data_IF_762188690345
#
_entry.id   IF_762188690345
#
_cell.length_a   1.000
_cell.length_b   1.000
_cell.length_c   1.000
_cell.angle_alpha   90.00
_cell.angle_beta   90.00
_cell.angle_gamma   90.00
#
_symmetry.space_group_name_H-M   'P 1'
#
loop_
_entity.id
_entity.type
_entity.pdbx_description
1 polymer ?
#
# COMPACT_ATOMS: atom_id res chain seq x y z
N UNK A 1 19.65 -22.37 -15.53
CA UNK A 1 18.03 -21.79 -16.33
C UNK A 1 17.38 -22.14 -14.80
N UNK A 2 16.72 -20.99 -15.11
CA UNK A 2 15.61 -20.11 -14.05
C UNK A 2 14.70 -21.48 -13.90
N UNK A 3 13.80 -22.18 -12.46
CA UNK A 3 13.34 -23.04 -12.82
C UNK A 3 11.78 -22.61 -13.24
N UNK A 4 11.02 -23.38 -13.95
CA UNK A 4 9.77 -23.07 -14.76
C UNK A 4 8.48 -22.32 -13.72
N UNK A 5 8.20 -21.39 -13.80
CA UNK A 5 6.98 -20.62 -12.79
C UNK A 5 6.23 -21.27 -12.20
N UNK A 6 5.76 -22.01 -11.55
CA UNK A 6 4.17 -22.35 -11.11
C UNK A 6 3.41 -21.18 -10.59
N UNK A 7 1.94 -21.10 -11.64
CA UNK A 7 0.94 -20.37 -11.47
C UNK A 7 -0.17 -20.89 -10.78
N UNK A 8 -0.44 -20.06 -9.61
CA UNK A 8 -2.02 -20.34 -9.33
C UNK A 8 -2.82 -19.75 -9.99
N UNK A 9 -3.87 -20.73 -10.49
CA UNK A 9 -4.45 -20.69 -11.39
C UNK A 9 -6.44 -20.42 -11.33
N UNK A 10 -6.99 -19.16 -10.76
CA UNK A 10 -8.32 -19.24 -9.45
C UNK A 10 -9.05 -18.76 -10.52
N UNK A 11 -10.26 -19.82 -10.21
CA UNK A 11 -11.73 -19.18 -11.20
C UNK A 11 -12.56 -20.54 -10.60
N UNK A 12 -13.88 -19.78 -11.04
CA UNK A 12 -15.06 -20.80 -10.99
C UNK A 12 -14.74 -22.07 -12.49
N UNK A 13 -14.90 -23.47 -11.73
CA UNK A 13 -14.57 -23.83 -13.08
C UNK A 13 -16.03 -24.21 -13.71
N UNK A 14 -16.61 -24.44 -12.92
CA UNK A 14 -18.30 -24.45 -12.97
C UNK A 14 -18.80 -24.23 -14.50
N UNK A 15 -18.38 -22.48 -14.22
CA UNK A 15 -18.74 -21.42 -15.22
C UNK A 15 -17.67 -21.44 -15.86
N UNK A 16 -16.74 -21.46 -16.10
CA UNK A 16 -15.49 -20.72 -17.05
C UNK A 16 -14.53 -21.97 -17.15
N UNK A 17 -15.01 -22.98 -17.49
CA UNK A 17 -13.99 -23.74 -17.69
C UNK A 17 -13.38 -23.88 -18.74
N UNK A 18 -13.49 -23.86 -20.08
CA UNK A 18 -13.40 -22.93 -21.45
C UNK A 18 -12.04 -22.26 -21.08
N UNK A 19 -12.61 -20.74 -20.65
CA UNK A 19 -11.78 -19.75 -20.35
C UNK A 19 -10.36 -19.98 -19.27
N UNK A 20 -10.92 -21.16 -18.41
CA UNK A 20 -9.42 -21.64 -17.17
C UNK A 20 -8.91 -22.25 -18.22
N UNK A 21 -8.85 -23.31 -18.82
CA UNK A 21 -8.39 -24.14 -19.88
C UNK A 21 -7.46 -23.43 -20.68
N UNK A 22 -7.84 -22.75 -21.75
CA UNK A 22 -7.56 -21.55 -22.43
C UNK A 22 -5.93 -20.96 -21.94
N UNK A 23 -6.16 -20.35 -20.56
CA UNK A 23 -5.41 -19.69 -19.75
C UNK A 23 -4.12 -20.72 -19.34
N UNK A 24 -4.47 -22.20 -18.86
CA UNK A 24 -4.03 -23.23 -18.37
C UNK A 24 -2.67 -23.33 -19.74
N UNK A 25 -3.57 -23.46 -20.81
CA UNK A 25 -2.74 -23.99 -22.16
C UNK A 25 -2.07 -22.98 -22.48
N UNK A 26 -2.30 -21.47 -22.33
CA UNK A 26 -1.32 -20.54 -22.41
C UNK A 26 -0.24 -20.10 -21.88
N UNK A 27 -0.20 -20.73 -20.44
CA UNK A 27 0.81 -20.80 -19.69
C UNK A 27 2.13 -21.55 -20.19
N UNK A 28 1.11 -22.70 -19.60
CA UNK A 28 2.20 -24.19 -20.21
C UNK A 28 2.80 -23.65 -21.69
N UNK A 29 2.23 -23.04 -22.88
CA UNK A 29 3.09 -22.37 -23.76
C UNK A 29 3.71 -21.47 -23.55
N UNK A 30 3.70 -20.64 -22.63
CA UNK A 30 5.16 -19.57 -22.06
C UNK A 30 6.14 -20.29 -21.27
N UNK A 31 6.03 -21.79 -21.23
CA UNK A 31 6.94 -22.54 -20.53
C UNK A 31 6.40 -22.46 -19.15
N UNK A 32 5.32 -22.35 -18.47
CA UNK A 32 4.77 -21.89 -17.11
C UNK A 32 4.61 -23.46 -16.54
N UNK A 33 3.96 -23.44 -15.53
CA UNK A 33 3.12 -24.60 -15.29
C UNK A 33 1.96 -23.67 -14.35
N UNK A 34 0.80 -24.87 -14.09
CA UNK A 34 -0.14 -24.44 -13.60
C UNK A 34 -0.69 -24.99 -12.11
N UNK A 35 -1.84 -24.80 -11.31
CA UNK A 35 -2.28 -25.58 -10.40
C UNK A 35 -3.65 -24.81 -10.35
N UNK A 36 -4.51 -25.37 -10.58
CA UNK A 36 -5.68 -24.84 -11.02
C UNK A 36 -6.56 -25.06 -9.32
N UNK A 37 -7.54 -23.84 -9.50
CA UNK A 37 -7.98 -23.75 -7.89
C UNK A 37 -9.17 -23.16 -8.24
N UNK A 38 -10.30 -24.45 -8.12
CA UNK A 38 -11.73 -24.20 -8.11
C UNK A 38 -12.46 -23.72 -7.24
N UNK A 39 -13.22 -22.15 -7.21
CA UNK A 39 -13.70 -21.44 -5.81
C UNK A 39 -15.49 -21.62 -6.92
N UNK A 40 -15.70 -22.56 -7.85
CA UNK A 40 -17.09 -22.67 -7.97
C UNK A 40 -17.62 -23.47 -7.18
N UNK A 41 -19.00 -23.07 -6.86
CA UNK A 41 -20.39 -23.72 -6.32
C UNK A 41 -21.63 -23.86 -6.85
N UNK A 42 -21.49 -23.56 -8.25
CA UNK A 42 -23.06 -24.24 -8.62
C UNK A 42 -23.19 -25.50 -9.37
N UNK A 43 -21.88 -26.17 -9.59
CA UNK A 43 -22.36 -27.38 -10.19
C UNK A 43 -20.30 -27.76 -10.29
N UNK A 44 -20.65 -28.58 -11.04
CA UNK A 44 -19.39 -29.48 -12.15
C UNK A 44 -18.88 -28.86 -12.98
N UNK A 45 -17.49 -28.32 -12.96
CA UNK A 45 -16.98 -28.36 -14.48
C UNK A 45 -16.61 -29.17 -15.48
N UNK A 46 -15.99 -28.50 -16.72
CA UNK A 46 -15.92 -29.29 -17.91
C UNK A 46 -14.21 -30.45 -17.24
N UNK A 47 -13.44 -29.67 -16.78
CA UNK A 47 -12.22 -30.66 -16.04
C UNK A 47 -12.39 -30.58 -14.89
N UNK A 48 -11.12 -31.44 -14.55
CA UNK A 48 -10.88 -32.14 -12.82
C UNK A 48 -9.65 -30.52 -12.51
N UNK A 49 -9.95 -30.03 -11.74
CA UNK A 49 -9.07 -28.86 -11.06
C UNK A 49 -7.93 -29.39 -10.63
N UNK A 50 -6.71 -28.85 -10.42
CA UNK A 50 -5.96 -29.86 -9.37
C UNK A 50 -6.05 -29.35 -7.53
N UNK A 51 -6.90 -28.50 -7.43
CA UNK A 51 -7.36 -27.84 -5.99
C UNK A 51 -8.81 -28.08 -6.41
N UNK A 52 -9.94 -28.76 -5.25
CA UNK A 52 -11.47 -28.69 -6.08
C UNK A 52 -11.82 -27.88 -5.06
N UNK A 53 -13.06 -27.35 -5.01
CA UNK A 53 -13.90 -26.51 -4.24
C UNK A 53 -14.27 -26.83 -2.64
N UNK A 54 -14.58 -28.52 -3.00
CA UNK A 54 -14.59 -29.12 -1.70
C UNK A 54 -12.96 -29.20 -0.82
N UNK A 55 -12.26 -29.11 -1.07
CA UNK A 55 -11.10 -28.64 -0.65
C UNK A 55 -10.49 -26.76 -0.15
N UNK A 56 -11.16 -26.35 -0.93
CA UNK A 56 -10.93 -24.77 -0.83
C UNK A 56 -12.27 -24.29 0.78
N UNK A 57 -14.10 -25.29 0.24
CA UNK A 57 -14.66 -24.97 1.37
C UNK A 57 -13.97 -25.54 3.04
N UNK A 58 -13.53 -26.36 2.89
CA UNK A 58 -12.59 -27.31 4.05
C UNK A 58 -11.48 -26.30 4.64
N UNK A 59 -10.59 -25.75 3.56
CA UNK A 59 -9.82 -24.78 3.80
C UNK A 59 -9.94 -23.53 4.83
N UNK A 60 -11.56 -22.92 4.62
CA UNK A 60 -12.37 -22.42 5.24
C UNK A 60 -12.84 -22.67 6.52
N UNK A 61 -12.87 -23.64 6.70
CA UNK A 61 -13.56 -24.84 7.83
C UNK A 61 -15.09 -24.66 7.84
N UNK A 62 -15.15 -24.87 6.40
CA UNK A 62 -16.56 -25.66 6.44
C UNK A 62 -16.95 -26.06 5.11
N UNK A 63 -17.95 -26.99 4.89
CA UNK A 63 -18.06 -28.12 3.89
C UNK A 63 -18.81 -27.06 2.67
N UNK A 64 -18.37 -27.96 1.63
CA UNK A 64 -19.24 -27.42 0.26
C UNK A 64 -20.66 -27.33 -0.02
N UNK A 65 -21.43 -28.16 0.79
CA UNK A 65 -22.89 -28.16 1.21
C UNK A 65 -23.27 -26.98 1.82
N UNK A 66 -22.41 -26.73 3.10
CA UNK A 66 -22.41 -25.67 4.10
C UNK A 66 -22.80 -24.54 2.90
N UNK A 67 -21.74 -24.24 2.02
CA UNK A 67 -21.82 -22.79 1.55
C UNK A 67 -22.59 -22.63 0.47
N UNK A 68 -23.18 -24.18 -0.31
CA UNK A 68 -24.01 -23.85 -0.97
C UNK A 68 -25.06 -24.02 -0.82
N UNK A 69 -25.74 -24.26 0.40
CA UNK A 69 -26.48 -24.31 1.65
C UNK A 69 -26.99 -22.85 2.12
N UNK A 70 -26.05 -21.83 2.23
CA UNK A 70 -26.24 -20.54 2.15
C UNK A 70 -27.41 -19.88 1.41
N UNK A 71 -27.60 -20.91 0.14
CA UNK A 71 -28.23 -19.88 -1.21
C UNK A 71 -27.91 -18.33 -0.98
N UNK A 72 -27.15 -17.65 -1.13
CA UNK A 72 -26.71 -16.24 -1.13
C UNK A 72 -25.03 -16.24 -2.00
N UNK A 73 -25.09 -15.68 -2.78
CA UNK A 73 -23.76 -15.47 -3.74
C UNK A 73 -22.68 -14.30 -2.71
N UNK A 74 -23.35 -13.74 -2.31
CA UNK A 74 -22.17 -12.84 -1.58
C UNK A 74 -21.59 -13.98 -0.44
N UNK A 75 -22.21 -14.39 0.77
CA UNK A 75 -21.73 -15.54 1.32
C UNK A 75 -20.76 -16.51 1.74
N UNK A 76 -21.80 -17.34 -0.07
CA UNK A 76 -20.71 -18.41 -0.52
C UNK A 76 -19.03 -17.88 -1.12
N UNK A 77 -19.34 -16.54 -2.06
CA UNK A 77 -17.79 -16.34 -2.36
C UNK A 77 -16.62 -15.69 -1.11
N UNK A 78 -17.50 -15.24 0.35
CA UNK A 78 -16.98 -14.87 0.94
C UNK A 78 -15.95 -15.57 1.94
N UNK A 79 -16.92 -17.10 1.75
CA UNK A 79 -16.38 -18.60 2.62
C UNK A 79 -15.53 -18.96 1.24
N UNK A 80 -15.81 -19.64 0.26
CA UNK A 80 -14.77 -19.51 -0.84
C UNK A 80 -13.04 -19.01 -0.73
N UNK A 81 -13.38 -17.13 -0.94
CA UNK A 81 -12.42 -16.29 -0.59
C UNK A 81 -11.51 -16.71 0.84
N UNK A 82 -11.89 -17.05 1.69
CA UNK A 82 -11.08 -17.48 2.79
C UNK A 82 -10.45 -18.78 2.68
N UNK A 83 -11.24 -19.77 2.19
CA UNK A 83 -10.55 -20.56 1.80
C UNK A 83 -9.49 -20.72 0.96
N UNK A 84 -9.43 -19.86 -0.28
CA UNK A 84 -8.44 -19.99 -1.28
C UNK A 84 -7.55 -19.20 -0.86
N UNK A 85 -7.46 -18.02 -0.24
CA UNK A 85 -6.80 -17.27 0.69
C UNK A 85 -5.71 -18.17 1.46
N UNK A 86 -6.26 -18.79 2.66
CA UNK A 86 -5.56 -19.93 2.93
C UNK A 86 -4.49 -20.72 2.09
N UNK A 87 -5.51 -21.19 1.03
CA UNK A 87 -4.50 -22.48 0.19
C UNK A 87 -3.41 -21.46 -0.62
N UNK A 88 -3.39 -20.25 -1.20
CA UNK A 88 -2.49 -19.77 -1.81
C UNK A 88 -1.32 -19.16 -0.80
N UNK A 89 -1.61 -18.94 0.60
CA UNK A 89 -0.33 -18.61 1.25
C UNK A 89 0.22 -19.64 2.06
N UNK A 90 -0.55 -20.92 2.17
CA UNK A 90 -0.23 -22.76 1.96
C UNK A 90 1.29 -22.62 1.19
N UNK A 91 0.34 -22.59 -0.21
CA UNK A 91 1.12 -23.07 -1.48
C UNK A 91 2.58 -21.72 -1.44
N UNK A 92 2.35 -20.52 -1.15
CA UNK A 92 3.69 -19.96 -1.25
C UNK A 92 4.86 -20.17 -0.11
N UNK A 93 4.34 -20.50 0.79
CA UNK A 93 5.11 -20.58 2.10
C UNK A 93 5.49 -22.51 1.87
N UNK A 94 5.15 -23.00 0.79
CA UNK A 94 5.82 -24.27 0.39
C UNK A 94 6.85 -24.19 -0.36
N UNK A 95 6.66 -23.02 -1.26
CA UNK A 95 7.72 -22.71 -2.55
C UNK A 95 6.80 -23.35 -3.69
N UNK A 96 5.87 -23.30 -3.93
CA UNK A 96 4.69 -24.46 -4.80
C UNK A 96 4.09 -23.21 -5.86
N UNK A 97 3.76 -22.29 -5.82
CA UNK A 97 3.65 -21.18 -6.80
C UNK A 97 4.55 -20.21 -7.03
N UNK A 98 4.93 -19.18 -8.12
CA UNK A 98 5.67 -18.77 -8.49
C UNK A 98 4.49 -16.91 -8.49
N UNK A 99 3.32 -16.75 -8.78
CA UNK A 99 2.95 -16.37 -9.17
C UNK A 99 1.46 -16.32 -9.10
N UNK A 100 -0.04 -15.17 -8.60
CA UNK A 100 -1.38 -15.94 -8.58
C UNK A 100 -1.82 -14.97 -10.03
N UNK A 101 -2.75 -16.02 -10.78
CA UNK A 101 -3.46 -15.36 -11.97
C UNK A 101 -5.09 -16.19 -11.64
N UNK A 102 -6.03 -14.99 -11.44
CA UNK A 102 -6.99 -14.87 -11.11
C UNK A 102 -8.51 -14.45 -12.31
N UNK A 103 -9.24 -15.03 -12.67
CA UNK A 103 -10.31 -14.38 -13.31
C UNK A 103 -11.90 -14.29 -12.80
N UNK A 104 -12.35 -12.85 -13.25
CA UNK A 104 -13.87 -13.14 -12.83
C UNK A 104 -14.13 -11.56 -13.27
N UNK A 105 -15.92 -11.32 -12.99
CA UNK A 105 -16.73 -10.62 -12.61
C UNK A 105 -16.86 -10.31 -11.51
N UNK A 106 -17.76 -9.24 -11.42
CA UNK A 106 -17.65 -8.32 -9.86
C UNK A 106 -17.32 -9.47 -8.64
N UNK A 107 -17.76 -10.72 -8.74
CA UNK A 107 -17.85 -11.46 -7.44
C UNK A 107 -16.45 -12.33 -7.58
N UNK A 108 -15.76 -12.90 -8.50
CA UNK A 108 -15.01 -13.60 -8.65
C UNK A 108 -13.35 -12.12 -8.74
N UNK A 109 -13.71 -10.91 -8.66
CA UNK A 109 -12.47 -9.92 -8.20
C UNK A 109 -12.92 -9.75 -6.94
N UNK A 110 -14.04 -9.86 -6.59
CA UNK A 110 -13.78 -9.57 -4.84
C UNK A 110 -12.87 -10.30 -4.52
N UNK A 111 -13.77 -12.13 -4.32
CA UNK A 111 -12.56 -13.07 -4.20
C UNK A 111 -11.43 -13.39 -4.20
N UNK A 112 -10.54 -12.69 -5.66
CA UNK A 112 -9.50 -12.24 -5.79
C UNK A 112 -8.94 -11.19 -5.21
N UNK A 113 -9.57 -10.21 -4.73
CA UNK A 113 -8.61 -9.00 -3.74
C UNK A 113 -8.41 -9.35 -2.54
N UNK A 114 -8.86 -10.33 -2.14
CA UNK A 114 -8.94 -10.86 -0.95
C UNK A 114 -7.27 -11.54 -0.60
N UNK A 115 -7.65 -12.87 -1.92
CA UNK A 115 -6.29 -13.47 -2.21
C UNK A 115 -5.33 -12.94 -2.48
N UNK A 116 -5.40 -11.82 -2.87
CA UNK A 116 -3.81 -11.11 -3.70
C UNK A 116 -3.61 -10.48 -2.58
N UNK A 117 -4.36 -9.44 -1.39
CA UNK A 117 -3.85 -9.08 -0.04
C UNK A 117 -3.48 -9.87 0.72
N UNK A 118 -3.68 -11.21 0.60
CA UNK A 118 -2.89 -11.99 1.49
C UNK A 118 -1.68 -12.33 1.19
N UNK A 119 -1.29 -12.05 -0.19
CA UNK A 119 0.05 -12.84 -0.28
C UNK A 119 1.07 -11.12 -0.59
N UNK A 120 2.50 -11.53 -0.08
CA UNK A 120 3.56 -10.46 -0.26
C UNK A 120 3.97 -9.10 -1.39
N UNK A 121 4.13 -8.09 -1.01
CA UNK A 121 4.13 -7.09 -1.49
C UNK A 121 5.55 -7.93 -2.66
N UNK A 122 5.40 -7.35 -3.96
CA UNK A 122 6.29 -8.02 -4.56
C UNK A 122 6.30 -9.48 -5.16
N UNK A 123 5.50 -10.33 -4.62
CA UNK A 123 4.98 -11.51 -5.21
C UNK A 123 4.31 -11.17 -6.51
N UNK A 124 4.48 -11.82 -7.93
CA UNK A 124 3.56 -11.47 -8.69
C UNK A 124 1.69 -11.82 -8.79
N UNK A 125 1.41 -11.04 -8.63
CA UNK A 125 0.02 -10.60 -8.67
C UNK A 125 -1.10 -10.57 -10.01
N UNK A 126 -2.06 -11.14 -10.83
CA UNK A 126 -2.29 -10.40 -12.25
C UNK A 126 -4.10 -10.95 -11.82
N UNK A 127 -4.53 -10.07 -12.03
CA UNK A 127 -6.30 -10.29 -12.19
C UNK A 127 -6.75 -9.65 -13.28
N UNK A 128 -7.33 -10.74 -13.98
CA UNK A 128 -8.49 -10.82 -15.26
C UNK A 128 -9.96 -10.49 -14.74
N UNK A 129 -10.09 -8.69 -14.99
CA UNK A 129 -11.54 -8.47 -14.17
C UNK A 129 -12.17 -8.09 -14.91
N UNK A 130 -13.69 -8.18 -14.73
CA UNK A 130 -14.80 -7.22 -16.20
C UNK A 130 -14.71 -5.97 -15.46
N UNK A 131 -14.29 -5.70 -14.09
CA UNK A 131 -14.24 -4.28 -13.68
C UNK A 131 -12.98 -3.81 -13.54
N UNK A 132 -11.70 -4.25 -13.83
CA UNK A 132 -10.60 -3.67 -13.99
C UNK A 132 -10.63 -2.31 -13.90
N UNK A 133 -9.94 -1.26 -13.07
CA UNK A 133 -9.86 -0.18 -12.85
C UNK A 133 -11.27 0.94 -12.71
N UNK A 134 -12.13 -0.14 -12.15
CA UNK A 134 -13.86 0.58 -12.25
C UNK A 134 -13.74 1.34 -10.45
N UNK A 135 -14.55 2.43 -10.52
CA UNK A 135 -14.88 3.32 -9.56
C UNK A 135 -15.35 1.83 -8.18
N UNK A 136 -16.29 1.10 -9.01
CA UNK A 136 -16.80 0.07 -7.71
C UNK A 136 -15.84 -0.85 -7.22
N UNK A 137 -13.98 -0.35 -7.17
CA UNK A 137 -13.36 -0.94 -6.55
C UNK A 137 -12.68 0.01 -5.73
N UNK A 138 -13.04 -0.15 -4.61
CA UNK A 138 -12.83 0.76 -3.07
C UNK A 138 -10.93 0.78 -3.00
N UNK A 139 -10.14 1.50 -3.45
CA UNK A 139 -9.03 1.63 -3.62
C UNK A 139 -8.08 0.74 -2.19
N UNK A 140 -8.87 1.13 -1.18
CA UNK A 140 -8.56 -0.28 -0.12
C UNK A 140 -8.51 -0.91 -0.33
N UNK A 141 -9.11 -2.04 -1.23
CA UNK A 141 -9.44 -3.72 -1.40
C UNK A 141 -8.46 -3.91 -2.22
N UNK A 142 -7.38 -3.27 -3.11
CA UNK A 142 -6.43 -3.10 -4.77
C UNK A 142 -5.20 -3.38 -3.85
N UNK A 143 -4.44 -4.45 -3.77
CA UNK A 143 -2.95 -4.86 -3.27
C UNK A 143 -2.12 -3.67 -4.18
N UNK A 144 -1.07 -2.86 -3.71
CA UNK A 144 -0.21 -1.78 -4.28
C UNK A 144 0.56 -2.30 -5.44
N UNK A 145 0.55 -3.52 -5.66
CA UNK A 145 1.72 -4.17 -6.65
C UNK A 145 0.54 -5.12 -7.80
N UNK A 146 -0.40 -5.39 -7.29
CA UNK A 146 -1.77 -6.06 -8.24
C UNK A 146 -1.82 -5.51 -9.84
N UNK A 147 -1.43 -6.57 -10.54
CA UNK A 147 -1.74 -6.19 -12.02
C UNK A 147 -2.57 -6.66 -12.41
N UNK A 148 -3.65 -5.30 -12.97
CA UNK A 148 -4.68 -5.51 -13.34
C UNK A 148 -5.13 -5.83 -14.74
N UNK A 149 -5.64 -6.94 -15.55
CA UNK A 149 -5.94 -6.66 -16.93
C UNK A 149 -7.60 -6.62 -17.29
N UNK A 150 -7.88 -5.36 -17.81
CA UNK A 150 -9.40 -5.79 -18.23
C UNK A 150 -10.02 -6.53 -19.07
N UNK A 151 -11.25 -7.33 -18.82
CA UNK A 151 -12.04 -8.38 -19.54
C UNK A 151 -13.37 -7.94 -20.42
N UNK A 152 -12.64 -6.73 -21.30
CA UNK A 152 -13.45 -5.81 -21.40
C UNK A 152 -14.46 -6.53 -22.97
N UNK A 153 -14.55 -7.88 -22.65
CA UNK A 153 -15.78 -8.20 -23.58
C UNK A 153 -15.30 -9.68 -23.81
N UNK A 154 -16.53 -10.77 -23.88
CA UNK A 154 -16.60 -11.85 -24.19
C UNK A 154 -16.93 -13.06 -22.61
N UNK A 155 -17.88 -12.34 -21.93
CA UNK A 155 -17.99 -12.61 -20.55
C UNK A 155 -18.64 -14.28 -21.01
N UNK A 156 -18.78 -14.77 -22.01
CA UNK A 156 -19.47 -16.05 -21.74
C UNK A 156 -18.85 -16.52 -23.00
N UNK A 157 -17.79 -17.72 -23.05
CA UNK A 157 -17.39 -18.35 -24.13
C UNK A 157 -16.41 -18.11 -24.96
N UNK A 158 -15.73 -18.42 -25.30
CA UNK A 158 -14.05 -18.29 -26.20
C UNK A 158 -14.97 -17.91 -27.18
N UNK A 159 -14.35 -16.33 -27.17
CA UNK A 159 -14.44 -15.36 -28.64
C UNK A 159 -12.88 -14.86 -28.65
N UNK A 160 -12.75 -14.64 -30.04
CA UNK A 160 -11.57 -14.08 -30.51
C UNK A 160 -10.93 -12.73 -29.64
N UNK A 161 -11.96 -12.02 -28.57
CA UNK A 161 -11.34 -10.79 -27.99
C UNK A 161 -11.40 -11.26 -26.17
N UNK A 162 -11.75 -12.22 -26.42
CA UNK A 162 -11.91 -13.68 -24.63
C UNK A 162 -10.33 -14.04 -25.12
N UNK A 163 -10.04 -14.55 -26.37
CA UNK A 163 -8.88 -15.37 -26.32
C UNK A 163 -7.65 -14.22 -26.15
N UNK A 164 -7.95 -12.90 -26.69
CA UNK A 164 -7.01 -11.87 -26.69
C UNK A 164 -6.65 -11.64 -25.12
N UNK A 165 -7.46 -10.65 -24.37
CA UNK A 165 -7.67 -10.37 -23.04
C UNK A 165 -6.91 -11.92 -22.38
N UNK A 166 -6.90 -13.10 -21.75
CA UNK A 166 -6.39 -13.83 -21.16
C UNK A 166 -5.33 -14.47 -22.00
N UNK A 167 -4.86 -14.28 -23.14
CA UNK A 167 -3.59 -14.99 -23.60
C UNK A 167 -2.46 -13.49 -23.05
N UNK A 168 -3.41 -11.91 -23.12
CA UNK A 168 -2.70 -11.02 -22.22
C UNK A 168 -2.42 -11.12 -20.84
N UNK A 169 -2.99 -11.70 -20.01
CA UNK A 169 -3.32 -11.98 -18.57
C UNK A 169 -1.82 -12.85 -18.58
N UNK A 170 -2.18 -14.04 -19.27
CA UNK A 170 -1.01 -15.14 -18.87
C UNK A 170 0.32 -15.21 -19.37
N UNK A 171 0.56 -13.96 -20.19
CA UNK A 171 1.53 -13.53 -20.58
C UNK A 171 2.52 -12.24 -19.76
N UNK A 172 1.55 -11.56 -19.10
CA UNK A 172 1.78 -10.74 -17.98
C UNK A 172 2.10 -11.29 -16.47
N UNK A 173 1.27 -12.32 -16.03
CA UNK A 173 2.22 -13.36 -14.98
C UNK A 173 3.23 -13.91 -15.10
N UNK A 174 3.47 -14.14 -16.45
CA UNK A 174 4.63 -15.37 -16.28
C UNK A 174 5.98 -14.43 -17.10
N UNK A 175 5.44 -13.15 -17.45
CA UNK A 175 6.42 -12.35 -17.81
C UNK A 175 6.76 -11.13 -16.26
N UNK A 176 6.10 -10.87 -15.16
CA UNK A 176 6.09 -10.77 -14.06
C UNK A 176 7.08 -12.30 -12.96
N UNK A 177 6.66 -12.82 -13.30
CA UNK A 177 7.23 -14.20 -12.68
C UNK A 177 8.82 -14.18 -13.35
N UNK A 178 9.18 -14.24 -14.94
CA UNK A 178 10.22 -13.98 -15.06
C UNK A 178 11.30 -13.16 -14.71
N UNK A 179 10.72 -11.75 -14.57
CA UNK A 179 11.54 -10.30 -14.58
C UNK A 179 11.60 -10.13 -13.12
N UNK A 180 10.52 -10.48 -11.85
CA UNK A 180 10.67 -9.90 -10.63
C UNK A 180 11.90 -10.48 -10.02
N UNK A 181 12.44 -8.71 -9.61
CA UNK A 181 13.66 -8.97 -8.56
C UNK A 181 12.99 -9.14 -7.20
N UNK A 182 13.76 -9.90 -6.21
CA UNK A 182 12.51 -9.92 -4.94
C UNK A 182 13.31 -9.41 -4.43
N UNK A 183 12.76 -8.41 -3.32
CA UNK A 183 13.22 -7.55 -2.27
C UNK A 183 14.63 -8.00 -1.75
N UNK A 184 15.53 -7.25 -1.75
CA UNK A 184 16.61 -7.98 -0.47
C UNK A 184 16.21 -7.74 0.96
N UNK A 185 16.26 -8.90 1.96
CA UNK A 185 15.86 -8.43 3.07
C UNK A 185 17.36 -8.72 3.81
N UNK A 186 18.20 -8.44 3.13
CA UNK A 186 19.33 -8.69 4.24
C UNK A 186 19.62 -6.99 4.73
N UNK A 187 19.67 -6.01 3.75
CA UNK A 187 19.71 -4.65 4.16
C UNK A 187 18.75 -4.16 4.82
N UNK A 188 18.82 -3.51 5.84
CA UNK A 188 17.64 -2.73 6.81
C UNK A 188 17.41 -1.35 5.85
N UNK A 189 15.78 -1.59 5.83
CA UNK A 189 15.11 -0.86 5.15
C UNK A 189 14.22 0.16 6.06
N UNK A 190 14.63 1.76 5.66
CA UNK A 190 13.68 2.92 6.30
C UNK A 190 13.11 3.25 5.11
N UNK A 191 11.77 3.37 5.86
CA UNK A 191 10.25 3.70 5.10
C UNK A 191 10.00 5.19 5.37
N UNK A 192 9.73 5.75 4.04
CA UNK A 192 9.55 7.76 4.24
C UNK A 192 8.15 7.75 3.36
N UNK A 193 7.58 8.71 3.70
CA UNK A 193 6.41 9.14 3.15
C UNK A 193 6.94 10.47 3.14
N UNK A 194 6.29 10.91 1.51
CA UNK A 194 6.36 12.38 0.76
C UNK A 194 5.37 12.26 -0.42
N UNK A 195 5.39 13.95 -0.58
CA UNK A 195 5.13 14.41 -1.62
C UNK A 195 5.78 14.54 -2.77
N UNK A 196 5.63 15.05 -4.08
CA UNK A 196 6.46 15.66 -4.99
C UNK A 196 7.26 17.31 -4.30
N UNK A 197 8.89 16.65 -5.55
CA UNK A 197 9.74 18.48 -5.09
C UNK A 197 8.92 19.42 -5.29
N UNK A 198 7.96 19.81 -5.46
CA UNK A 198 6.82 20.97 -5.54
C UNK A 198 6.73 21.43 -4.06
N UNK A 199 6.39 20.34 -3.56
CA UNK A 199 5.87 20.46 -2.22
C UNK A 199 6.55 20.05 -0.89
N UNK A 200 7.76 18.75 -1.20
CA UNK A 200 8.12 18.13 -0.24
C UNK A 200 9.65 17.96 -0.64
N UNK A 201 10.61 18.14 0.12
CA UNK A 201 12.26 17.90 -0.75
C UNK A 201 13.51 17.06 0.59
N UNK A 202 12.58 16.88 1.86
CA UNK A 202 13.55 16.64 2.49
C UNK A 202 14.62 15.48 1.99
N UNK A 203 13.51 14.46 1.56
CA UNK A 203 14.09 13.40 1.27
C UNK A 203 15.55 13.23 0.52
N UNK A 204 15.59 14.52 -0.09
CA UNK A 204 16.92 14.89 -1.09
C UNK A 204 17.82 14.80 0.06
N UNK A 205 17.46 15.00 0.95
CA UNK A 205 18.86 15.22 1.97
C UNK A 205 19.23 14.00 2.89
N UNK A 206 17.82 13.64 3.03
CA UNK A 206 18.10 11.97 4.20
C UNK A 206 18.07 10.38 3.07
N UNK A 207 18.20 10.85 1.93
CA UNK A 207 18.74 9.45 1.25
C UNK A 207 19.82 9.30 1.55
N UNK A 208 21.03 10.45 1.01
CA UNK A 208 22.19 9.71 1.10
C UNK A 208 22.81 9.43 2.49
N UNK A 209 22.45 10.45 3.12
CA UNK A 209 22.84 10.41 4.24
C UNK A 209 22.25 9.19 5.34
N UNK A 210 20.76 8.51 4.91
CA UNK A 210 21.02 7.11 5.61
C UNK A 210 21.49 5.75 4.60
N UNK A 211 21.80 5.98 3.36
CA UNK A 211 22.57 5.49 2.70
C UNK A 211 24.10 5.20 2.73
N UNK A 212 24.83 6.33 3.34
CA UNK A 212 26.18 6.40 3.90
C UNK A 212 26.09 5.22 5.44
N UNK A 213 24.93 5.63 6.34
CA UNK A 213 24.34 4.62 7.06
C UNK A 213 24.80 3.31 7.06
N UNK A 214 24.30 2.48 5.89
CA UNK A 214 23.95 1.22 5.11
C UNK A 214 22.46 0.82 5.07
N UNK A 215 21.96 2.10 5.52
CA UNK A 215 20.20 1.53 5.22
C UNK A 215 19.84 2.00 3.80
N UNK A 216 18.73 0.99 3.52
CA UNK A 216 17.72 1.32 1.99
C UNK A 216 16.81 2.56 2.45
N UNK A 217 16.70 3.15 2.35
CA UNK A 217 15.15 3.96 1.90
C UNK A 217 14.35 3.98 0.70
N UNK A 218 12.79 3.13 1.11
CA UNK A 218 11.83 3.12 0.48
C UNK A 218 11.18 4.69 0.18
N UNK A 219 10.91 5.40 -0.44
CA UNK A 219 10.02 7.03 -0.46
C UNK A 219 8.89 6.40 -0.89
N UNK A 220 7.40 6.25 -0.07
CA UNK A 220 6.33 6.34 -0.82
C UNK A 220 5.73 7.71 -0.73
N UNK A 221 5.00 7.80 -1.98
CA UNK A 221 4.01 8.79 -2.88
C UNK A 221 2.80 8.96 -1.94
N UNK A 222 2.10 10.09 -0.84
CA UNK A 222 0.98 9.99 -0.13
C UNK A 222 -0.27 10.64 -0.90
N UNK A 223 -0.54 9.45 -1.62
CA UNK A 223 -1.62 9.99 -2.69
C UNK A 223 -2.60 9.03 -3.00
N UNK A 224 -2.86 8.52 -1.49
CA UNK A 224 -3.49 7.08 -1.41
C UNK A 224 -3.41 5.93 -1.16
N UNK A 225 -2.80 5.42 -2.48
CA UNK A 225 -2.26 4.04 -2.35
C UNK A 225 -0.47 3.79 -2.10
N UNK A 226 -0.08 4.70 -2.08
CA UNK A 226 1.76 4.98 -1.14
C UNK A 226 1.40 4.70 -0.03
N UNK A 227 1.16 5.16 0.63
CA UNK A 227 0.31 5.40 1.90
C UNK A 227 -0.25 3.99 2.56
N UNK A 228 -0.85 3.87 2.20
CA UNK A 228 -1.88 2.45 2.03
C UNK A 228 0.17 1.55 2.48
N UNK A 229 0.51 1.03 0.87
CA UNK A 229 1.37 0.66 1.08
C UNK A 229 2.28 0.73 1.73
N UNK A 230 2.53 1.92 2.11
CA UNK A 230 3.73 2.00 3.72
C UNK A 230 3.25 1.51 5.17
N UNK A 231 1.84 2.12 5.08
CA UNK A 231 1.27 0.76 6.53
C UNK A 231 1.16 -0.41 6.20
N UNK A 232 0.84 -1.03 5.63
CA UNK A 232 0.85 -2.80 5.33
C UNK A 232 2.22 -3.10 5.85
N UNK A 233 3.66 -2.28 5.13
CA UNK A 233 4.76 -2.31 5.39
C UNK A 233 5.12 -2.43 6.36
N UNK A 234 5.13 -1.18 7.28
CA UNK A 234 5.47 -1.46 8.50
C UNK A 234 4.84 -1.93 9.59
N UNK A 235 3.22 -2.41 9.29
CA UNK A 235 2.80 -3.46 10.25
C UNK A 235 2.80 -4.84 10.20
N UNK A 236 3.50 -5.26 9.07
CA UNK A 236 4.79 -6.40 8.96
C UNK A 236 5.68 -6.23 9.40
N UNK A 237 6.29 -5.54 9.90
CA UNK A 237 7.50 -5.49 10.28
C UNK A 237 8.65 -5.42 9.20
N UNK A 238 8.49 -4.58 8.13
CA UNK A 238 9.43 -4.69 7.29
C UNK A 238 10.11 -3.50 7.41
N UNK A 239 10.22 -2.37 7.96
CA UNK A 239 11.23 -1.80 8.00
C UNK A 239 11.77 -1.56 9.50
N UNK A 240 12.71 -1.31 9.67
CA UNK A 240 13.80 -0.85 10.93
C UNK A 240 12.94 0.49 11.71
N UNK A 241 12.99 1.65 11.09
CA UNK A 241 12.18 2.14 11.35
C UNK A 241 11.45 3.24 10.36
N UNK A 242 10.73 4.19 10.46
CA UNK A 242 9.70 5.15 9.74
C UNK A 242 9.83 6.46 9.86
N UNK A 243 9.67 7.59 8.51
CA UNK A 243 10.08 8.86 8.59
C UNK A 243 8.91 9.29 7.94
N UNK A 244 7.85 9.32 9.29
CA UNK A 244 6.52 9.42 8.52
C UNK A 244 6.09 11.23 8.58
N UNK A 245 6.52 11.62 7.15
CA UNK A 245 6.99 13.20 7.42
C UNK A 245 5.45 13.70 6.54
N UNK A 246 4.87 12.93 5.77
CA UNK A 246 4.04 13.56 4.91
C UNK A 246 2.57 12.75 5.42
N UNK A 247 1.27 13.68 5.67
CA UNK A 247 0.46 13.05 6.66
C UNK A 247 -0.79 13.66 5.73
N UNK A 248 -0.89 13.70 4.59
CA UNK A 248 -1.53 14.43 3.94
C UNK A 248 -2.64 13.50 3.58
N UNK A 249 -2.80 12.11 3.02
CA UNK A 249 -4.00 11.07 3.61
C UNK A 249 -4.92 11.05 4.35
N UNK A 250 -3.84 11.66 5.66
CA UNK A 250 -4.79 11.52 6.85
C UNK A 250 -6.12 12.38 6.91
N UNK A 251 -5.32 13.82 6.63
CA UNK A 251 -6.41 15.18 6.35
C UNK A 251 -7.56 14.40 5.63
N UNK A 252 -7.00 13.67 3.86
CA UNK A 252 -7.95 13.23 3.35
C UNK A 252 -8.98 12.70 3.55
N UNK A 253 -8.63 11.44 4.16
CA UNK A 253 -9.48 10.62 5.02
C UNK A 253 -10.30 11.39 5.91
N UNK A 254 -10.36 12.27 6.57
CA UNK A 254 -10.88 12.98 7.76
C UNK A 254 -11.80 13.99 6.98
N UNK A 255 -11.43 14.14 5.32
CA UNK A 255 -12.26 15.47 4.84
C UNK A 255 -13.26 14.58 3.70
N UNK A 256 -13.03 13.12 3.60
CA UNK A 256 -14.01 12.18 3.07
C UNK A 256 -13.56 12.37 1.58
N UNK A 257 -12.32 12.46 1.06
CA UNK A 257 -12.13 12.85 0.20
C UNK A 257 -11.10 11.10 -0.84
N UNK A 258 -11.20 10.75 -1.85
CA UNK A 258 -10.91 9.76 -2.02
C UNK A 258 -9.04 9.11 -2.75
N UNK A 259 -8.48 10.33 -2.45
CA UNK A 259 -7.09 10.51 -2.30
C UNK A 259 -6.44 9.67 -0.48
N UNK A 260 -7.06 8.71 -0.37
CA UNK A 260 -6.94 8.35 1.05
C UNK A 260 -6.13 7.40 1.21
N UNK A 261 -5.50 7.02 2.26
CA UNK A 261 -4.99 6.06 2.55
C UNK A 261 -5.89 4.88 3.67
N UNK A 262 -7.02 5.16 4.02
CA UNK A 262 -7.98 4.47 5.10
C UNK A 262 -7.67 4.55 6.38
N UNK A 263 -8.71 3.94 6.86
CA UNK A 263 -8.88 3.93 8.70
C UNK A 263 -7.13 3.97 9.15
N UNK A 264 -6.32 3.11 8.89
CA UNK A 264 -5.05 2.95 9.24
C UNK A 264 -3.79 3.64 9.33
N UNK A 265 -4.00 4.94 8.90
CA UNK A 265 -3.27 5.91 8.53
C UNK A 265 -2.42 6.33 9.61
N UNK A 266 -1.12 6.22 9.89
CA UNK A 266 -0.53 6.42 10.67
C UNK A 266 -0.42 5.66 12.10
N UNK A 267 -1.07 4.58 12.00
CA UNK A 267 -1.23 3.67 13.25
C UNK A 267 -0.31 2.08 12.88
N UNK A 268 -0.23 1.85 11.28
CA UNK A 268 0.60 0.82 11.33
C UNK A 268 2.13 0.34 11.98
N UNK A 269 2.84 1.87 12.18
CA UNK A 269 4.64 1.50 12.64
C UNK A 269 4.15 1.68 13.98
N UNK A 270 3.43 2.57 14.72
CA UNK A 270 3.02 2.66 16.17
C UNK A 270 2.89 0.80 16.59
N UNK A 271 1.71 0.79 15.94
CA UNK A 271 1.20 -0.43 16.95
C UNK A 271 2.04 -1.72 16.57
N UNK A 272 2.91 -1.85 15.37
CA UNK A 272 3.78 -3.30 15.26
C UNK A 272 5.32 -2.85 16.02
N UNK A 273 5.48 -1.55 16.58
CA UNK A 273 6.10 -1.12 17.93
C UNK A 273 7.54 -0.75 17.00
N UNK A 274 7.27 -0.64 15.47
CA UNK A 274 8.18 0.22 14.64
C UNK A 274 8.74 1.98 15.20
N UNK A 275 9.86 2.07 14.98
CA UNK A 275 10.30 3.14 16.29
C UNK A 275 10.20 4.24 14.64
N UNK A 276 9.56 5.54 15.42
CA UNK A 276 8.82 6.17 13.97
C UNK A 276 9.26 7.93 14.21
N UNK A 277 9.62 8.45 13.31
CA UNK A 277 9.54 10.04 13.10
C UNK A 277 8.75 10.23 12.25
N UNK A 278 7.56 11.37 12.81
CA UNK A 278 6.58 11.64 12.52
C UNK A 278 6.58 13.50 12.15
N UNK A 279 6.08 13.97 11.19
CA UNK A 279 5.50 15.19 11.10
C UNK A 279 4.62 15.95 10.43
N UNK A 280 3.94 16.91 10.80
CA UNK A 280 2.64 17.38 10.40
C UNK A 280 2.46 17.53 8.71
N UNK A 281 3.27 17.32 7.17
CA UNK A 281 3.69 17.77 6.15
C UNK A 281 2.05 17.83 5.35
N UNK A 282 2.09 18.69 4.90
CA UNK A 282 0.76 18.69 3.97
C UNK A 282 -0.65 18.22 4.31
N UNK A 283 -0.52 18.16 6.00
CA UNK A 283 -1.90 18.39 6.11
C UNK A 283 -2.36 19.53 6.75
N UNK A 284 -2.25 20.44 6.18
CA UNK A 284 -3.25 21.74 5.82
C UNK A 284 -4.12 22.20 4.73
N UNK A 285 -4.15 21.07 3.61
CA UNK A 285 -5.08 21.20 2.35
C UNK A 285 -5.36 19.28 2.48
N UNK A 286 -6.62 19.51 1.41
CA UNK A 286 -6.78 17.73 1.03
C UNK A 286 -7.00 17.81 -0.41
N UNK A 287 -6.63 17.38 -0.80
CA UNK A 287 -6.57 16.57 -2.50
C UNK A 287 -7.86 16.09 -2.78
N UNK A 288 -8.74 16.24 -4.17
CA UNK A 288 -10.06 15.46 -4.56
C UNK A 288 -9.44 15.54 -5.86
N UNK A 289 -10.41 14.31 -6.65
CA UNK A 289 -10.18 14.25 -7.94
C UNK A 289 -10.39 15.74 -9.15
N UNK A 290 -9.29 16.30 -9.64
CA UNK A 290 -9.74 17.24 -10.77
C UNK A 290 -10.92 17.34 -11.70
N UNK A 291 -11.26 15.82 -11.85
CA UNK A 291 -12.09 16.08 -12.92
C UNK A 291 -13.90 15.78 -12.52
N UNK A 292 -14.17 16.15 -10.60
CA UNK A 292 -14.95 15.51 -10.68
C UNK A 292 -15.66 16.61 -9.55
N UNK A 293 -16.55 16.91 -9.24
CA UNK A 293 -17.26 18.47 -8.45
C UNK A 293 -16.31 18.86 -7.34
N UNK A 294 -16.19 20.22 -7.03
CA UNK A 294 -15.08 20.34 -5.86
C UNK A 294 -15.89 19.88 -4.40
N UNK A 295 -15.09 19.60 -3.56
CA UNK A 295 -15.83 19.28 -2.91
C UNK A 295 -16.50 20.25 -1.64
N UNK A 296 -17.73 20.01 -1.12
CA UNK A 296 -18.91 20.91 -0.26
C UNK A 296 -18.29 21.64 0.75
N UNK A 297 -18.41 22.74 1.17
CA UNK A 297 -17.75 23.11 2.62
C UNK A 297 -16.73 23.93 2.51
N UNK A 298 -15.97 23.91 0.99
CA UNK A 298 -14.67 24.45 1.22
C UNK A 298 -14.27 25.54 0.45
N UNK A 299 -15.80 26.43 0.12
CA UNK A 299 -15.95 28.00 -0.83
C UNK A 299 -15.34 28.88 -0.53
N UNK A 300 -14.31 30.14 -1.20
CA UNK A 300 -13.38 30.69 -1.01
C UNK A 300 -12.26 30.14 -0.13
N UNK A 301 -12.15 29.29 -0.04
CA UNK A 301 -10.64 28.57 0.55
C UNK A 301 -9.74 28.27 -0.65
N UNK A 302 -8.50 28.71 -0.31
CA UNK A 302 -7.27 28.86 -1.65
C UNK A 302 -7.08 27.17 -2.46
N UNK A 303 -6.47 27.20 -3.77
CA UNK A 303 -6.95 25.86 -4.16
C UNK A 303 -5.49 25.65 -5.23
N UNK A 304 -5.22 25.11 -5.31
CA UNK A 304 -4.15 24.80 -6.20
C UNK A 304 -4.28 23.36 -7.26
N UNK A 305 -4.60 24.39 -8.20
CA UNK A 305 -5.04 22.77 -9.62
C UNK A 305 -3.87 22.41 -9.64
N UNK A 306 -3.32 20.86 -9.12
CA UNK A 306 -2.20 20.20 -9.69
C UNK A 306 -1.78 19.32 -10.93
N UNK A 307 -3.03 19.01 -11.57
CA UNK A 307 -3.11 18.67 -13.11
C UNK A 307 -4.45 17.98 -13.34
N UNK A 308 -4.73 17.35 -13.86
CA UNK A 308 -6.25 17.16 -14.60
C UNK A 308 -6.72 16.06 -13.76
N UNK A 309 -5.76 15.94 -12.81
CA UNK A 309 -6.43 14.47 -12.52
C UNK A 309 -6.41 14.97 -10.68
N UNK A 310 -5.89 16.00 -10.52
CA UNK A 310 -5.27 16.38 -8.67
C UNK A 310 -5.43 17.77 -8.61
N UNK A 311 -6.51 18.22 -7.66
CA UNK A 311 -6.42 19.23 -7.25
C UNK A 311 -6.59 19.37 -5.55
N UNK A 312 -5.66 20.58 -5.11
CA UNK A 312 -5.58 20.64 -3.58
C UNK A 312 -6.33 21.97 -3.24
N UNK A 313 -6.87 21.86 -2.03
CA UNK A 313 -7.72 22.90 -1.24
C UNK A 313 -7.44 22.76 0.16
N UNK A 314 -6.64 24.65 0.74
CA UNK A 314 -6.70 24.60 2.06
C UNK A 314 -7.68 24.96 3.04
N UNK A 315 -7.63 23.75 4.11
CA UNK A 315 -8.32 23.46 5.38
C UNK A 315 -8.38 24.94 6.13
N UNK A 316 -10.14 25.01 6.75
CA UNK A 316 -9.37 25.96 7.91
C UNK A 316 -9.15 25.59 9.04
N UNK A 317 -8.52 26.96 9.99
CA UNK A 317 -7.75 26.72 11.18
C UNK A 317 -8.74 25.94 12.12
N UNK A 318 -9.97 25.67 12.08
CA UNK A 318 -10.80 24.63 13.18
C UNK A 318 -10.42 23.18 12.35
N UNK A 319 -10.48 22.48 11.06
CA UNK A 319 -10.09 21.33 10.85
C UNK A 319 -8.51 21.26 11.22
N UNK A 320 -7.73 22.03 10.95
CA UNK A 320 -6.12 21.87 11.28
C UNK A 320 -6.40 21.67 12.81
N UNK A 321 -6.91 21.82 13.50
CA UNK A 321 -6.79 22.04 14.74
C UNK A 321 -7.76 20.23 15.24
N UNK A 322 -8.35 19.51 14.49
CA UNK A 322 -8.88 18.37 14.53
C UNK A 322 -7.61 17.76 13.68
N UNK A 323 -6.88 18.01 12.56
CA UNK A 323 -5.97 16.80 12.27
C UNK A 323 -5.13 16.66 13.01
N UNK A 324 -4.79 17.71 14.74
CA UNK A 324 -3.80 17.71 15.31
C UNK A 324 -3.94 16.57 16.23
N UNK A 325 -5.20 17.08 16.51
CA UNK A 325 -6.01 15.84 17.32
C UNK A 325 -5.51 14.73 16.92
N UNK A 326 -6.17 14.51 15.95
CA UNK A 326 -6.00 13.22 15.42
C UNK A 326 -4.45 12.48 15.25
N UNK A 327 -3.89 13.31 15.07
CA UNK A 327 -1.97 12.62 14.92
C UNK A 327 -1.76 12.28 16.24
N UNK A 328 -2.42 13.06 17.33
CA UNK A 328 -1.75 12.81 18.80
C UNK A 328 -2.31 11.79 19.12
N UNK A 329 -3.88 11.58 18.97
CA UNK A 329 -4.40 10.23 19.24
C UNK A 329 -4.09 9.19 18.72
N UNK A 330 -3.48 9.17 17.36
CA UNK A 330 -2.81 7.70 16.80
C UNK A 330 -1.51 7.34 17.09
N UNK A 331 -0.81 8.53 17.52
CA UNK A 331 0.35 8.38 17.96
C UNK A 331 0.56 7.94 19.52
N UNK A 332 -0.50 8.18 20.16
CA UNK A 332 -1.03 7.58 21.32
C UNK A 332 -1.12 6.20 21.45
N UNK A 333 -0.95 5.71 20.29
CA UNK A 333 -1.56 4.03 19.97
C UNK A 333 0.15 3.08 20.15
N UNK A 334 0.68 4.51 19.46
CA UNK A 334 2.62 3.78 19.42
C UNK A 334 2.76 2.51 20.89
N UNK A 335 3.80 1.59 20.30
CA UNK A 335 4.40 0.49 21.18
C UNK A 335 5.58 0.73 21.29
N UNK A 336 6.11 1.77 20.41
CA UNK A 336 8.02 1.88 19.86
C UNK A 336 8.48 2.85 19.82
N UNK A 337 9.59 3.07 20.17
CA UNK A 337 10.40 4.58 20.08
C UNK A 337 9.57 5.73 18.85
N UNK A 338 8.83 6.96 20.05
CA UNK A 338 7.57 7.84 18.65
C UNK A 338 8.70 9.27 18.84
N UNK A 339 8.59 10.14 17.88
CA UNK A 339 9.35 11.72 18.18
C UNK A 339 8.03 12.21 16.73
N UNK A 340 7.79 13.06 17.20
CA UNK A 340 7.04 14.27 16.61
C UNK A 340 7.77 15.47 16.58
N UNK A 341 8.10 15.91 15.48
CA UNK A 341 9.05 16.68 14.83
C UNK A 341 8.32 17.74 14.15
N UNK A 342 8.17 19.08 14.33
CA UNK A 342 7.09 19.97 14.58
C UNK A 342 8.12 21.16 13.79
N UNK A 343 7.60 21.27 12.71
CA UNK A 343 8.42 22.27 11.98
C UNK A 343 7.77 23.87 12.37
N UNK A 344 7.76 24.91 12.81
CA UNK A 344 7.04 25.99 13.04
C UNK A 344 6.87 27.48 12.10
N UNK A 345 7.56 26.73 10.88
CA UNK A 345 7.25 27.85 9.87
C UNK A 345 7.06 27.62 9.02
N UNK A 346 6.06 26.55 8.68
CA UNK A 346 5.36 25.48 7.36
C UNK A 346 5.99 24.27 6.77
N UNK A 347 4.71 23.56 6.65
CA UNK A 347 4.70 22.53 6.81
C UNK A 347 4.63 21.63 5.25
N UNK A 348 4.65 22.67 4.38
CA UNK A 348 4.97 22.03 2.47
C UNK A 348 5.18 22.79 1.86
N UNK A 349 5.48 22.56 0.87
CA UNK A 349 6.38 24.38 -0.24
C UNK A 349 5.57 25.17 -0.44
N UNK A 350 4.51 25.09 -0.55
CA UNK A 350 3.21 26.42 -0.87
C UNK A 350 3.10 27.17 0.95
N UNK A 351 3.39 26.84 1.25
CA UNK A 351 3.24 27.28 3.11
C UNK A 351 4.24 28.27 3.58
N UNK A 352 4.46 29.18 2.45
CA UNK A 352 5.66 30.17 2.85
C UNK A 352 4.95 31.32 2.19
N UNK A 353 5.53 32.79 2.84
CA UNK A 353 5.33 33.50 2.63
C UNK A 353 5.08 33.99 0.61
N UNK A 354 3.96 34.55 0.61
CA UNK A 354 3.77 35.00 -1.11
C UNK A 354 3.14 33.54 -1.99
N UNK A 355 3.37 32.50 -1.43
CA UNK A 355 2.86 31.10 -1.92
C UNK A 355 0.94 31.16 -1.99
N UNK A 356 0.90 30.05 -2.88
CA UNK A 356 -0.68 30.32 -3.03
C UNK A 356 -1.36 29.84 -1.62
N UNK A 357 -0.93 28.94 -1.09
CA UNK A 357 -1.61 28.18 0.54
C UNK A 357 -1.02 28.30 1.70
N UNK A 358 0.07 29.64 1.77
CA UNK A 358 0.26 30.46 2.84
C UNK A 358 -1.09 31.13 3.93
N UNK A 359 -0.93 29.74 4.65
CA UNK A 359 -1.82 30.29 6.11
C UNK A 359 -1.26 30.59 7.56
N UNK A 360 -0.84 31.60 7.58
CA UNK A 360 -0.32 31.65 8.71
C UNK A 360 -0.90 32.12 10.14
N UNK A 361 -2.23 31.78 10.00
CA UNK A 361 -3.21 31.62 11.37
C UNK A 361 -3.43 29.99 11.40
N UNK A 362 -3.54 29.64 10.10
CA UNK A 362 -3.86 28.17 10.02
C UNK A 362 -2.90 27.15 10.92
N UNK A 363 -1.48 28.00 9.88
CA UNK A 363 -0.10 27.21 10.58
C UNK A 363 0.18 27.08 12.46
N UNK A 364 -0.09 28.74 12.64
CA UNK A 364 -0.85 28.23 14.25
C UNK A 364 -1.81 27.51 14.94
N UNK A 365 -2.31 27.72 14.25
CA UNK A 365 -3.64 26.80 14.65
C UNK A 365 -3.18 25.24 14.93
N UNK A 366 -2.62 24.94 13.88
CA UNK A 366 -1.93 23.30 14.11
C UNK A 366 -0.67 23.09 15.06
N UNK A 367 0.18 24.24 14.88
CA UNK A 367 0.79 24.38 15.84
C UNK A 367 0.90 24.24 17.58
N UNK A 368 -0.13 25.17 18.05
CA UNK A 368 -0.67 25.56 18.97
C UNK A 368 -1.11 24.26 19.64
N UNK A 369 -1.94 23.49 19.03
CA UNK A 369 -3.14 22.25 19.18
C UNK A 369 -1.76 21.11 19.50
N UNK A 370 -0.97 20.60 18.64
CA UNK A 370 -0.32 19.22 18.42
C UNK A 370 0.67 19.64 19.78
N UNK A 371 1.31 20.69 19.99
CA UNK A 371 1.85 21.07 21.55
C UNK A 371 0.79 20.65 22.47
N UNK A 372 -0.47 20.90 22.16
CA UNK A 372 -1.37 21.10 23.96
C UNK A 372 -2.12 19.45 23.53
N UNK A 373 -1.47 18.73 23.16
CA UNK A 373 -2.73 17.28 22.84
C UNK A 373 -1.49 16.57 22.59
N UNK A 374 -0.41 16.34 22.83
CA UNK A 374 1.01 15.26 22.49
C UNK A 374 1.11 14.63 23.99
N UNK A 375 0.60 13.14 23.85
CA UNK A 375 0.62 12.13 24.94
C UNK A 375 1.74 12.26 25.26
N UNK A 376 1.71 11.90 26.78
CA UNK A 376 3.73 11.91 27.75
C UNK A 376 4.25 10.64 26.54
N UNK A 377 3.76 9.40 26.06
CA UNK A 377 4.28 8.57 25.35
C UNK A 377 5.25 9.05 23.92
N UNK A 378 4.94 10.28 23.62
CA UNK A 378 5.49 10.92 22.67
C UNK A 378 6.14 11.95 22.67
N UNK A 379 7.46 11.46 22.43
CA UNK A 379 8.15 13.28 22.40
C UNK A 379 8.04 14.29 21.65
N UNK A 380 7.65 15.24 21.56
CA UNK A 380 7.46 16.43 21.11
C UNK A 380 8.84 17.21 20.97
N UNK A 381 9.15 17.56 19.04
CA UNK A 381 10.69 18.29 19.46
C UNK A 381 9.65 19.58 18.18
N UNK A 382 9.56 20.84 18.72
CA UNK A 382 9.28 21.68 18.07
C UNK A 382 10.66 22.22 17.46
N UNK A 383 10.68 22.79 15.71
CA UNK A 383 11.59 23.32 15.67
C UNK A 383 11.52 24.99 14.36
N UNK A 384 12.02 25.41 15.03
CA UNK A 384 11.87 26.98 14.17
C UNK A 384 12.45 27.07 12.55
N UNK A 385 11.86 26.40 11.99
CA UNK A 385 12.16 25.92 10.64
C UNK A 385 11.19 25.57 9.99
N UNK A 386 11.22 25.70 8.25
CA UNK A 386 10.02 25.18 8.02
C UNK A 386 10.43 23.73 7.23
N UNK A 387 9.38 22.76 7.17
CA UNK A 387 9.90 21.22 6.39
C UNK A 387 10.69 20.44 5.68
N UNK A 388 10.95 22.13 4.54
CA UNK A 388 11.91 22.03 3.63
C UNK A 388 13.16 22.38 3.47
N UNK A 389 13.63 22.88 5.07
CA UNK A 389 15.21 23.59 5.40
C UNK A 389 16.03 22.42 5.96
N UNK A 390 17.17 22.68 5.60
CA UNK A 390 18.21 21.78 6.44
C UNK A 390 17.98 21.05 8.05
N UNK A 391 17.61 22.29 8.38
CA UNK A 391 17.35 22.16 10.06
C UNK A 391 16.48 20.82 10.33
N UNK A 392 15.10 20.78 9.42
CA UNK A 392 14.51 19.49 9.85
C UNK A 392 15.11 18.57 9.56
N UNK A 393 15.73 18.33 8.31
CA UNK A 393 16.37 16.78 7.70
C UNK A 393 17.51 17.06 8.77
N UNK A 394 18.11 17.53 9.11
CA UNK A 394 19.22 17.68 10.31
C UNK A 394 18.37 17.30 11.37
N UNK A 395 17.55 17.77 11.95
CA UNK A 395 16.82 17.15 13.44
C UNK A 395 16.26 15.84 13.28
N UNK A 396 15.82 15.30 12.11
CA UNK A 396 15.65 13.96 11.87
C UNK A 396 16.62 12.84 11.87
N UNK A 397 17.69 13.72 11.31
CA UNK A 397 19.15 12.74 11.36
C UNK A 397 19.60 12.38 13.04
N UNK A 398 19.46 13.02 13.82
CA UNK A 398 19.76 13.09 15.10
C UNK A 398 19.01 12.66 15.69
N UNK A 399 17.49 12.51 15.91
CA UNK A 399 17.05 11.76 16.65
C UNK A 399 17.48 9.98 16.20
N UNK A 400 17.31 9.77 14.69
CA UNK A 400 17.74 8.31 13.84
C UNK A 400 19.26 8.24 14.68
N UNK A 401 19.95 8.98 14.53
CA UNK A 401 21.19 8.90 15.54
C UNK A 401 21.17 8.33 16.40
N UNK A 402 20.50 9.37 17.26
CA UNK A 402 20.78 8.80 18.57
C UNK A 402 19.46 7.43 18.77
N UNK A 403 19.11 6.59 18.29
CA UNK A 403 18.11 5.17 17.84
C UNK A 403 19.52 4.78 17.93
N UNK A 404 19.88 4.84 16.95
CA UNK A 404 21.43 3.89 16.19
C UNK A 404 22.26 4.16 17.25
N UNK A 405 22.76 4.53 18.25
CA UNK A 405 23.75 4.68 19.27
C UNK A 405 22.79 4.05 20.71
N UNK A 406 21.49 3.99 20.58
CA UNK A 406 20.76 3.64 21.74
C UNK A 406 20.45 2.15 21.76
N UNK A 407 20.55 1.49 20.40
CA UNK A 407 20.64 0.27 20.00
C UNK A 407 19.22 -0.04 19.68
N UNK A 408 18.40 0.75 19.61
CA UNK A 408 16.96 1.19 19.22
C UNK A 408 16.90 0.73 17.42
N UNK A 409 17.82 0.82 17.02
CA UNK A 409 17.57 0.22 15.63
C UNK A 409 18.70 -0.32 15.15
N UNK A 410 19.23 -1.64 14.57
CA UNK A 410 20.08 -2.53 14.17
C UNK A 410 21.40 -1.39 13.55
N UNK A 411 22.37 -1.17 13.71
CA UNK A 411 23.62 -0.88 13.16
C UNK A 411 24.40 -1.57 11.99
N UNK A 412 23.55 -1.40 10.94
CA UNK A 412 24.74 -2.30 9.77
C UNK A 412 25.72 -2.25 9.83
N UNK A 413 26.60 -1.26 10.22
CA UNK A 413 28.25 -1.13 9.89
C UNK A 413 28.63 -1.81 11.12
N UNK A 414 27.77 -1.59 12.15
CA UNK A 414 28.63 -2.29 13.37
C UNK A 414 29.83 -3.36 13.14
N UNK A 415 29.13 -4.61 12.14
CA UNK A 415 29.94 -5.65 11.86
C UNK A 415 31.08 -5.74 10.70
N UNK A 416 30.81 -4.45 10.11
CA UNK A 416 31.61 -4.51 9.19
C UNK A 416 33.48 -4.21 9.58
N UNK A 417 34.61 -5.14 9.52
CA UNK A 417 35.96 -5.03 9.54
C UNK A 417 36.58 -3.24 8.94
N UNK A 418 37.01 -2.66 10.43
CA UNK A 418 37.78 -1.13 10.17
C UNK A 418 38.34 -1.03 8.41
N UNK A 419 37.88 0.09 7.78
CA UNK A 419 38.63 -0.13 6.86
C UNK A 419 40.10 0.06 6.98
N UNK A 420 40.94 -0.59 6.40
CA UNK A 420 42.63 -0.73 6.77
C UNK A 420 42.76 0.40 6.41
N UNK A 421 43.46 1.16 7.49
CA UNK A 421 43.76 2.69 6.97
C UNK A 421 45.08 2.36 6.39
N UNK A 422 44.84 3.11 4.88
CA UNK A 422 45.89 3.14 3.61
C UNK A 422 47.19 4.57 4.59
N UNK A 423 47.59 4.07 5.36
CA UNK A 423 49.09 4.38 5.95
C UNK A 423 49.73 5.10 4.92
N UNK A 424 50.13 6.66 4.47
CA UNK A 424 51.10 7.06 3.67
C UNK A 424 51.69 8.19 4.61
#
# INVERSE_FOLDING_TARGET
>A
MKASPCILLIGTVDTKSDEMAYLRDSITQAGGRTLVLDVGVLGRGGFVPDISNHQVAEAAGVTLDQVIASGDENTSMVLMARGATVIAQRLLAEGRISGVLALGGTMGTDLALDVMNALPLGFPKVLLSTIAYSHLLPAERIPPDLIMVLWAGGLYGLNSLCKSALSQAAGAVMGACHSVVVPDRQRPMVGMTSLGSSALVYMKRLKPELERRGFELAVFHTTGMGGRAFEALAASGRFVAVMDFSLQELVNHMAGSCVTAGADRLRGAGRAGVPQIVAPGATDMIDYAAWAPRPEGYAGRAEHAHNRLLSSISISPEMRRRVAREITTRLAEARGPTVLLLPTQGIEGWDRPGEPLHDPEGLAALVDELQASVAPGTRLQALPAHINDAAFAEAALQVFDTWLAQGLIPNPLADQPAPISAAA
#
